data_IF_232146015021
#
_entry.id   IF_232146015021
#
_cell.length_a   1.000
_cell.length_b   1.000
_cell.length_c   1.000
_cell.angle_alpha   90.00
_cell.angle_beta   90.00
_cell.angle_gamma   90.00
#
_symmetry.space_group_name_H-M   'P 1'
#
loop_
_entity.id
_entity.type
_entity.pdbx_description
1 polymer ?
#
# COMPACT_ATOMS: atom_id res chain seq x y z
N UNK A 1 24.00 -79.69 -17.40
CA UNK A 1 23.77 -78.90 -17.69
C UNK A 1 23.04 -77.99 -16.19
N UNK A 2 23.05 -76.79 -15.97
CA UNK A 2 23.06 -75.96 -15.31
C UNK A 2 24.07 -74.82 -14.42
N UNK A 3 24.23 -73.60 -15.43
CA UNK A 3 25.23 -73.03 -14.80
C UNK A 3 24.73 -72.24 -13.85
N UNK A 4 25.71 -71.95 -12.36
CA UNK A 4 25.58 -71.13 -11.46
C UNK A 4 25.34 -69.92 -11.89
N UNK A 5 24.21 -68.69 -11.93
CA UNK A 5 24.77 -67.65 -12.51
C UNK A 5 24.98 -66.58 -11.04
N UNK A 6 26.57 -65.91 -11.49
CA UNK A 6 27.16 -65.06 -10.52
C UNK A 6 26.21 -64.00 -10.25
N UNK A 7 25.52 -63.56 -8.67
CA UNK A 7 25.77 -62.14 -8.04
C UNK A 7 26.58 -61.45 -7.75
N UNK A 8 27.14 -60.49 -8.58
CA UNK A 8 27.51 -59.77 -7.54
C UNK A 8 27.69 -58.81 -6.49
N UNK A 9 28.80 -58.74 -5.34
CA UNK A 9 28.67 -58.24 -3.59
C UNK A 9 27.94 -56.20 -4.18
N UNK A 10 26.94 -56.69 -3.12
CA UNK A 10 26.34 -55.49 -2.63
C UNK A 10 27.45 -54.30 -1.53
N UNK A 11 27.76 -53.30 -2.30
CA UNK A 11 28.89 -52.44 -1.81
C UNK A 11 27.76 -51.18 -0.82
N UNK A 12 27.70 -51.68 0.30
CA UNK A 12 27.03 -50.43 1.00
C UNK A 12 27.84 -49.33 0.71
N UNK A 13 27.67 -48.50 0.52
CA UNK A 13 27.93 -46.92 0.16
C UNK A 13 26.81 -46.57 1.43
N UNK A 14 27.68 -46.09 2.85
CA UNK A 14 26.93 -45.10 3.42
C UNK A 14 27.29 -44.34 3.01
N UNK A 15 25.62 -43.56 2.79
CA UNK A 15 25.67 -42.35 2.46
C UNK A 15 25.20 -41.34 3.71
N UNK A 16 26.25 -40.62 4.01
CA UNK A 16 26.26 -39.32 4.96
C UNK A 16 25.67 -39.04 4.19
N UNK A 17 24.26 -38.62 5.12
CA UNK A 17 22.91 -37.24 5.10
C UNK A 17 23.92 -36.08 5.01
N UNK A 18 23.80 -35.15 3.83
CA UNK A 18 24.56 -33.83 3.36
C UNK A 18 23.68 -33.14 4.47
N UNK A 19 24.54 -32.77 5.94
CA UNK A 19 24.19 -31.90 7.10
C UNK A 19 24.18 -30.13 5.85
N UNK A 20 23.56 -29.89 5.40
CA UNK A 20 22.77 -28.88 4.53
C UNK A 20 22.42 -27.79 5.75
N UNK A 21 23.09 -26.51 6.35
CA UNK A 21 23.16 -25.75 7.27
C UNK A 21 22.46 -24.55 6.62
N UNK A 22 21.00 -23.98 6.44
CA UNK A 22 21.02 -22.78 6.12
C UNK A 22 20.34 -21.87 7.39
N UNK A 23 20.87 -20.39 7.17
CA UNK A 23 20.45 -19.25 7.39
C UNK A 23 20.23 -18.53 6.94
N UNK A 24 18.80 -18.06 7.37
CA UNK A 24 17.98 -16.70 6.75
C UNK A 24 18.28 -15.48 7.90
N UNK A 25 18.80 -14.36 7.68
CA UNK A 25 18.83 -13.29 8.41
C UNK A 25 17.34 -12.71 7.88
N UNK A 26 16.51 -12.12 8.94
CA UNK A 26 14.95 -11.58 8.70
C UNK A 26 15.29 -10.21 9.70
N UNK A 27 15.38 -9.38 8.67
CA UNK A 27 15.12 -7.67 9.61
C UNK A 27 13.31 -7.50 9.24
N UNK A 28 12.58 -7.18 10.18
CA UNK A 28 11.61 -6.85 10.09
C UNK A 28 11.30 -5.11 11.13
N UNK A 29 10.43 -4.37 9.86
CA UNK A 29 10.02 -2.95 10.99
C UNK A 29 8.69 -2.92 11.52
N UNK A 30 8.23 -2.91 12.63
CA UNK A 30 7.16 -2.63 12.90
C UNK A 30 6.79 -1.11 13.74
N UNK A 31 5.86 -0.83 12.90
CA UNK A 31 5.42 0.63 13.08
C UNK A 31 4.30 0.56 13.53
N UNK A 32 4.10 1.59 14.65
CA UNK A 32 3.29 2.43 15.45
C UNK A 32 3.28 3.86 15.49
N UNK A 33 1.97 4.41 15.63
CA UNK A 33 1.54 5.34 16.08
C UNK A 33 2.04 6.07 17.77
N UNK A 34 1.32 7.28 18.18
CA UNK A 34 0.57 7.61 19.49
C UNK A 34 0.37 8.94 19.65
N UNK A 35 -0.58 9.53 20.05
CA UNK A 35 -1.14 11.07 20.18
C UNK A 35 -1.14 11.48 21.45
N UNK A 36 -0.19 12.48 21.98
CA UNK A 36 -0.12 12.61 23.09
C UNK A 36 -0.71 14.21 23.25
N UNK A 37 -1.53 14.56 24.21
CA UNK A 37 -1.89 16.51 24.45
C UNK A 37 -1.79 16.45 25.50
N UNK A 38 -1.00 17.28 25.42
CA UNK A 38 -0.82 18.23 27.04
C UNK A 38 -1.41 19.50 26.95
N UNK A 39 -2.27 19.38 28.30
CA UNK A 39 -3.29 20.22 28.25
C UNK A 39 -2.56 20.96 29.75
N UNK A 40 -2.51 22.23 29.10
CA UNK A 40 -1.95 23.39 30.89
C UNK A 40 -0.36 23.88 30.40
N UNK A 41 -0.41 23.67 28.80
CA UNK A 41 0.74 24.38 28.21
C UNK A 41 1.34 25.10 29.91
N UNK A 42 0.78 26.76 29.36
CA UNK A 42 1.33 27.63 29.53
C UNK A 42 1.41 27.60 31.44
N UNK A 43 0.84 26.70 32.40
CA UNK A 43 1.43 26.01 33.62
C UNK A 43 2.94 25.19 33.36
N UNK A 44 3.11 24.22 32.40
CA UNK A 44 3.90 23.35 32.35
C UNK A 44 5.30 24.50 32.03
N UNK A 45 5.06 25.19 30.92
CA UNK A 45 5.73 26.34 30.36
C UNK A 45 6.33 27.10 32.10
N UNK A 46 5.52 27.59 32.76
CA UNK A 46 5.74 28.26 34.32
C UNK A 46 6.85 27.39 34.92
N UNK A 47 6.90 25.97 34.85
CA UNK A 47 7.77 25.18 35.88
C UNK A 47 9.11 25.63 35.45
N UNK A 48 9.51 26.15 34.35
CA UNK A 48 10.75 26.53 33.76
C UNK A 48 11.12 25.03 33.34
N UNK A 49 12.84 25.07 33.00
CA UNK A 49 13.23 24.15 32.24
C UNK A 49 13.78 22.82 32.69
N UNK A 50 13.86 21.45 32.62
CA UNK A 50 13.87 20.07 32.67
C UNK A 50 12.30 19.95 33.49
N UNK A 51 11.59 20.72 33.59
CA UNK A 51 9.96 20.07 33.79
C UNK A 51 9.48 19.54 32.79
N UNK A 52 8.70 18.56 32.91
CA UNK A 52 8.15 17.70 31.54
C UNK A 52 6.89 17.23 31.88
N UNK A 53 6.28 16.96 30.78
CA UNK A 53 4.91 15.86 30.61
C UNK A 53 5.42 15.10 30.10
N UNK A 54 4.89 13.86 30.60
CA UNK A 54 4.76 12.05 30.14
C UNK A 54 3.82 11.60 29.81
N UNK A 55 3.76 11.08 28.74
CA UNK A 55 2.55 10.68 28.08
C UNK A 55 2.65 9.11 28.90
N UNK A 56 1.18 8.91 28.89
CA UNK A 56 1.16 7.58 29.02
C UNK A 56 1.85 6.12 28.33
N UNK A 57 1.96 4.95 28.91
CA UNK A 57 2.83 4.10 28.23
C UNK A 57 1.97 3.46 26.99
N UNK A 58 2.56 3.40 25.83
CA UNK A 58 2.17 2.91 24.41
C UNK A 58 3.22 1.36 23.82
N UNK A 59 2.65 0.52 23.14
CA UNK A 59 3.61 -0.48 22.99
C UNK A 59 3.60 -0.81 21.70
N UNK A 60 4.91 -0.53 20.67
CA UNK A 60 5.49 -1.01 19.54
C UNK A 60 6.85 -1.54 19.30
N UNK A 61 6.75 -2.93 18.27
CA UNK A 61 7.70 -3.54 17.95
C UNK A 61 8.01 -4.88 19.29
N UNK A 62 7.39 -4.49 20.34
CA UNK A 62 7.48 -5.64 21.45
C UNK A 62 7.60 -5.03 22.66
N UNK A 63 8.42 -3.48 22.72
CA UNK A 63 8.95 -2.79 23.90
C UNK A 63 7.59 -1.54 24.29
N UNK A 64 8.02 -1.54 25.41
CA UNK A 64 6.95 -0.36 25.47
C UNK A 64 7.44 1.05 26.02
N UNK A 65 6.63 2.17 25.63
CA UNK A 65 7.19 3.69 24.68
C UNK A 65 6.64 4.49 25.82
N UNK A 66 7.14 5.80 25.72
CA UNK A 66 6.63 7.00 26.51
C UNK A 66 7.10 8.44 25.76
N UNK A 67 6.43 9.27 25.32
CA UNK A 67 6.73 10.60 25.23
C UNK A 67 6.69 11.77 26.11
N UNK A 68 8.44 12.21 26.21
CA UNK A 68 8.31 13.18 27.06
C UNK A 68 8.34 14.81 26.63
N UNK A 69 7.96 15.85 26.88
CA UNK A 69 7.67 16.74 26.67
C UNK A 69 8.24 17.94 27.19
N UNK A 70 8.50 18.73 27.09
CA UNK A 70 9.25 20.04 27.86
C UNK A 70 9.00 21.37 27.45
N UNK A 71 7.95 21.95 27.98
CA UNK A 71 7.24 22.87 27.32
C UNK A 71 8.22 24.43 27.62
N UNK A 72 9.45 24.08 28.51
CA UNK A 72 10.16 25.15 28.56
C UNK A 72 11.75 25.12 28.53
N UNK A 73 12.02 23.77 27.32
CA UNK A 73 13.39 23.38 27.42
C UNK A 73 13.51 22.08 28.37
N UNK A 74 14.54 21.11 27.58
CA UNK A 74 14.96 20.21 28.58
C UNK A 74 16.45 20.69 29.72
N UNK A 75 17.01 21.70 29.31
CA UNK A 75 17.84 22.49 30.20
C UNK A 75 17.88 23.64 29.71
N UNK A 76 18.42 24.60 30.81
CA UNK A 76 18.31 25.94 30.42
C UNK A 76 19.45 26.79 29.44
N UNK A 77 20.45 25.42 28.30
CA UNK A 77 20.48 26.14 27.24
C UNK A 77 19.67 25.82 26.08
N UNK A 78 18.55 25.22 26.22
CA UNK A 78 17.40 24.92 25.68
C UNK A 78 16.38 25.86 25.63
N UNK A 79 16.44 27.31 27.02
CA UNK A 79 15.43 27.94 26.87
C UNK A 79 15.10 28.87 25.31
N UNK A 80 13.80 29.01 24.98
CA UNK A 80 13.17 29.94 24.12
C UNK A 80 12.57 28.31 23.06
N UNK A 81 13.02 27.42 23.41
CA UNK A 81 12.49 26.02 22.85
C UNK A 81 11.94 25.25 23.35
N UNK A 82 10.70 24.44 22.87
CA UNK A 82 10.25 23.05 23.48
C UNK A 82 10.86 22.03 23.32
N UNK A 83 10.98 21.10 23.79
CA UNK A 83 12.02 19.61 23.44
C UNK A 83 10.87 18.55 23.72
N UNK A 84 11.09 17.61 23.31
CA UNK A 84 10.77 16.48 22.81
C UNK A 84 11.08 14.85 22.60
N UNK A 85 11.34 14.00 23.14
CA UNK A 85 11.48 12.98 23.53
C UNK A 85 10.80 11.27 23.76
N UNK A 86 11.54 10.17 22.89
CA UNK A 86 11.19 9.36 23.14
C UNK A 86 11.67 8.49 23.66
N UNK A 87 11.48 8.08 25.12
CA UNK A 87 11.41 7.36 25.89
C UNK A 87 11.09 5.77 26.50
N UNK A 88 12.29 4.89 26.74
CA UNK A 88 11.95 3.24 26.57
C UNK A 88 11.96 2.95 27.70
N UNK A 89 10.73 2.20 28.01
CA UNK A 89 10.40 2.09 29.37
C UNK A 89 10.38 0.60 29.94
N UNK A 90 10.65 -0.12 28.80
CA UNK A 90 11.11 -2.03 29.03
C UNK A 90 12.57 -1.74 29.29
N UNK A 91 12.69 -2.30 30.42
CA UNK A 91 14.07 -2.62 31.09
C UNK A 91 14.50 -4.08 31.01
N UNK A 92 15.98 -4.02 31.00
CA UNK A 92 16.52 -5.65 30.62
C UNK A 92 16.95 -5.37 28.89
N UNK A 93 17.20 -4.87 27.95
CA UNK A 93 17.05 -4.24 26.98
C UNK A 93 18.52 -4.55 26.27
N UNK A 94 18.95 -5.52 25.28
CA UNK A 94 20.04 -5.78 24.92
C UNK A 94 20.64 -4.74 24.17
N UNK A 95 19.67 -4.20 22.61
CA UNK A 95 19.49 -3.27 21.91
C UNK A 95 18.63 -2.97 20.87
N UNK A 96 17.77 -1.79 21.16
CA UNK A 96 16.95 -1.39 20.33
C UNK A 96 17.08 -0.83 19.13
N UNK A 97 16.83 -0.95 18.23
CA UNK A 97 17.27 0.11 16.83
C UNK A 97 15.75 0.97 16.03
N UNK A 98 15.54 2.02 16.31
CA UNK A 98 14.78 2.32 16.27
C UNK A 98 14.25 3.83 15.83
N UNK A 99 13.41 4.03 14.66
CA UNK A 99 13.26 5.78 13.49
C UNK A 99 12.48 5.77 14.82
N UNK A 100 11.95 7.00 14.88
CA UNK A 100 11.50 7.71 15.70
C UNK A 100 10.62 9.54 15.43
N UNK A 101 9.54 9.89 14.70
CA UNK A 101 9.33 10.99 14.18
C UNK A 101 8.47 11.66 15.36
N UNK A 102 8.57 12.85 15.45
CA UNK A 102 7.76 13.87 15.82
C UNK A 102 6.89 14.77 14.90
N UNK A 103 5.64 15.20 15.58
CA UNK A 103 5.12 16.76 14.71
C UNK A 103 4.16 17.04 15.74
N UNK A 104 3.98 18.37 15.42
CA UNK A 104 2.44 18.84 16.68
C UNK A 104 1.02 19.09 15.49
N UNK A 105 0.34 18.85 16.48
CA UNK A 105 -1.12 18.85 15.35
C UNK A 105 -1.16 20.33 14.66
N UNK A 106 -0.99 19.75 13.55
CA UNK A 106 -1.26 21.10 12.44
C UNK A 106 -0.01 21.67 11.66
N UNK A 107 1.22 20.92 12.24
CA UNK A 107 2.51 21.67 11.53
C UNK A 107 2.74 20.31 10.40
N UNK A 108 3.10 21.09 9.64
CA UNK A 108 3.63 20.50 8.45
C UNK A 108 5.25 20.13 8.67
N UNK A 109 5.64 20.17 9.33
CA UNK A 109 7.33 20.11 10.01
C UNK A 109 6.93 18.82 10.85
N UNK A 110 8.20 18.17 10.17
CA UNK A 110 8.16 16.43 10.59
C UNK A 110 10.05 16.53 10.92
N UNK A 111 10.04 16.19 12.18
CA UNK A 111 11.36 15.75 13.00
C UNK A 111 11.52 14.56 13.06
N UNK A 112 12.48 14.15 12.33
CA UNK A 112 12.44 12.60 12.32
C UNK A 112 13.96 12.16 12.83
N UNK A 113 14.50 10.96 13.30
CA UNK A 113 15.72 10.68 13.72
C UNK A 113 15.84 9.10 13.92
N UNK A 114 16.62 8.80 13.78
CA UNK A 114 17.51 7.48 13.97
C UNK A 114 18.52 7.46 15.49
N UNK A 115 18.09 6.03 16.26
CA UNK A 115 18.86 5.98 17.41
C UNK A 115 18.89 4.47 17.33
N UNK A 116 19.73 3.82 18.73
CA UNK A 116 20.07 2.67 19.44
C UNK A 116 20.03 3.35 21.12
N UNK A 117 18.60 2.38 21.73
CA UNK A 117 18.97 2.13 23.20
C UNK A 117 19.67 0.81 23.47
N UNK A 118 20.66 1.21 24.08
CA UNK A 118 21.33 0.10 24.62
C UNK A 118 21.47 0.06 26.24
N UNK A 119 21.92 -0.61 26.94
CA UNK A 119 22.10 -0.52 28.48
C UNK A 119 22.65 0.59 28.77
N UNK A 120 23.81 1.19 28.51
CA UNK A 120 24.67 1.86 29.06
C UNK A 120 24.48 3.06 28.34
N UNK A 121 23.47 3.59 27.33
CA UNK A 121 22.88 4.40 26.62
C UNK A 121 21.96 5.49 27.53
N UNK A 122 21.61 6.54 27.08
CA UNK A 122 20.44 7.74 27.43
C UNK A 122 19.18 6.65 26.85
N UNK A 123 18.67 6.99 27.88
CA UNK A 123 17.17 6.19 27.87
C UNK A 123 16.22 7.01 27.00
N UNK A 124 16.76 8.14 26.36
CA UNK A 124 15.18 8.59 25.41
C UNK A 124 16.10 9.28 24.38
N UNK A 125 15.73 9.48 23.09
CA UNK A 125 15.95 10.01 21.92
C UNK A 125 15.40 11.34 21.61
N UNK A 126 15.60 11.96 20.87
CA UNK A 126 14.39 13.04 20.71
C UNK A 126 15.30 14.53 20.09
N UNK A 127 14.57 15.53 20.24
CA UNK A 127 15.22 16.84 19.76
C UNK A 127 15.13 18.01 21.10
N UNK A 128 16.38 18.07 21.67
CA UNK A 128 16.39 19.61 22.51
C UNK A 128 16.04 20.44 22.13
N UNK A 129 15.88 20.98 20.73
CA UNK A 129 15.54 22.29 20.65
C UNK A 129 14.08 22.02 18.83
N UNK A 130 13.09 21.52 19.58
CA UNK A 130 12.18 20.55 18.74
C UNK A 130 11.16 21.96 17.71
N UNK A 131 10.78 23.23 18.77
CA UNK A 131 10.28 24.50 18.15
C UNK A 131 10.36 25.22 18.65
N UNK A 132 10.76 26.67 18.96
CA UNK A 132 10.49 27.79 19.66
C UNK A 132 8.90 27.78 19.87
N UNK A 133 8.93 28.26 21.15
CA UNK A 133 7.81 28.40 21.86
C UNK A 133 6.95 29.46 21.41
N UNK A 134 7.41 30.47 21.20
CA UNK A 134 6.57 31.69 20.14
C UNK A 134 5.81 31.13 19.63
N UNK A 135 6.31 30.01 18.76
CA UNK A 135 5.52 29.53 17.26
C UNK A 135 4.91 28.32 18.15
N UNK A 136 4.94 27.73 18.72
CA UNK A 136 3.75 26.76 19.46
C UNK A 136 2.78 27.80 20.10
N UNK A 137 3.02 28.70 20.86
CA UNK A 137 1.67 29.04 21.38
C UNK A 137 0.82 30.05 20.78
N UNK A 138 1.77 30.27 19.11
CA UNK A 138 1.03 31.33 18.58
C UNK A 138 0.25 30.74 17.26
N UNK A 139 0.72 29.40 16.89
CA UNK A 139 0.36 28.83 16.01
C UNK A 139 -0.48 27.58 16.23
N UNK A 140 0.09 26.97 17.01
CA UNK A 140 -0.69 25.34 17.35
C UNK A 140 -0.86 25.37 18.55
N UNK A 141 -0.70 25.91 19.84
CA UNK A 141 -1.36 25.91 21.16
C UNK A 141 -3.08 26.27 20.71
N UNK A 142 -3.88 25.60 21.21
CA UNK A 142 -5.44 25.83 20.84
C UNK A 142 -5.38 25.71 22.02
N UNK A 143 -6.53 26.43 23.11
CA UNK A 143 -7.70 26.24 24.15
C UNK A 143 -6.04 25.43 25.17
N UNK A 144 -5.34 26.23 25.58
CA UNK A 144 -3.93 25.94 26.69
C UNK A 144 -3.31 24.47 26.05
N UNK A 145 -4.27 23.66 25.10
CA UNK A 145 -3.52 22.44 24.62
C UNK A 145 -2.66 22.72 23.49
N UNK A 146 -1.35 21.78 23.69
CA UNK A 146 -0.38 21.16 22.64
C UNK A 146 -0.69 19.60 22.41
N UNK A 147 -0.74 18.80 20.89
CA UNK A 147 -1.20 17.71 20.83
C UNK A 147 0.39 17.45 20.35
N UNK A 148 1.26 16.45 20.40
CA UNK A 148 2.37 15.82 19.86
C UNK A 148 1.82 14.49 19.17
N UNK A 149 2.18 14.29 17.75
CA UNK A 149 1.84 12.98 17.55
C UNK A 149 3.57 12.14 17.26
N UNK A 150 3.62 11.30 17.71
CA UNK A 150 4.91 10.53 17.53
C UNK A 150 4.81 9.09 16.55
N UNK A 151 5.18 8.98 15.91
CA UNK A 151 5.43 7.66 15.18
C UNK A 151 6.90 6.98 15.46
N UNK A 152 6.74 5.54 15.71
CA UNK A 152 8.04 4.72 15.83
C UNK A 152 7.90 3.58 15.21
N UNK A 153 9.04 3.56 14.40
CA UNK A 153 9.61 2.02 13.89
C UNK A 153 10.72 1.50 14.22
N UNK A 154 10.41 0.11 14.90
CA UNK A 154 11.17 -0.70 15.75
C UNK A 154 11.58 -1.67 14.44
N UNK A 155 13.11 -1.72 14.45
CA UNK A 155 13.80 -2.45 13.81
C UNK A 155 13.88 -3.70 14.49
N UNK A 156 13.54 -4.86 14.44
CA UNK A 156 13.58 -6.52 14.86
C UNK A 156 13.96 -7.22 14.04
N UNK A 157 15.26 -7.76 14.48
CA UNK A 157 16.21 -8.86 13.94
C UNK A 157 15.79 -10.06 14.78
N UNK A 158 15.31 -10.74 13.56
CA UNK A 158 15.32 -12.42 13.71
C UNK A 158 16.62 -12.68 14.10
N UNK A 159 17.21 -13.21 15.06
CA UNK A 159 18.53 -13.89 15.22
C UNK A 159 18.28 -15.25 14.84
N UNK A 160 18.89 -15.37 13.23
CA UNK A 160 19.20 -16.84 12.92
C UNK A 160 19.80 -17.89 13.79
N UNK A 161 19.23 -18.46 14.06
CA UNK A 161 20.19 -19.51 15.20
C UNK A 161 20.28 -20.82 13.92
N UNK A 162 21.65 -21.13 13.72
CA UNK A 162 21.15 -22.04 12.80
C UNK A 162 21.40 -23.49 14.08
N UNK A 163 19.46 -23.71 13.64
CA UNK A 163 19.34 -25.22 14.41
C UNK A 163 19.07 -26.20 13.14
N UNK A 164 19.57 -27.79 13.72
CA UNK A 164 19.79 -28.57 12.82
C UNK A 164 17.96 -28.99 12.75
N UNK A 165 16.85 -28.29 11.32
CA UNK A 165 16.26 -28.22 11.01
C UNK A 165 15.87 -29.39 10.17
N UNK A 166 14.76 -30.39 11.41
CA UNK A 166 14.74 -31.51 10.74
C UNK A 166 12.81 -31.33 9.81
N UNK A 167 12.99 -30.16 9.32
CA UNK A 167 11.60 -29.65 8.58
C UNK A 167 12.10 -29.58 7.08
N UNK A 168 11.60 -30.31 6.12
CA UNK A 168 11.54 -30.00 4.94
C UNK A 168 11.32 -28.41 4.51
N UNK A 169 12.22 -28.24 3.83
CA UNK A 169 11.90 -26.91 3.21
C UNK A 169 10.83 -26.96 1.90
N UNK A 170 9.98 -26.09 2.58
CA UNK A 170 8.33 -25.88 1.81
C UNK A 170 8.55 -24.58 0.76
N UNK A 171 8.49 -24.80 -0.56
CA UNK A 171 8.94 -23.75 -1.30
C UNK A 171 7.99 -22.99 -1.39
N UNK A 172 8.23 -21.68 -1.74
CA UNK A 172 6.58 -20.75 -1.67
C UNK A 172 5.51 -21.60 -2.48
N UNK A 173 4.28 -20.57 -2.38
CA UNK A 173 3.08 -20.79 -3.16
C UNK A 173 3.45 -20.62 -4.58
N UNK A 174 3.63 -21.38 -5.59
CA UNK A 174 3.52 -21.17 -6.90
C UNK A 174 2.71 -21.35 -8.01
N UNK A 175 0.79 -20.81 -7.04
CA UNK A 175 0.01 -20.95 -7.94
C UNK A 175 -0.59 -20.10 -8.78
N UNK A 176 -0.70 -18.79 -8.35
CA UNK A 176 -0.10 -17.43 -9.44
C UNK A 176 0.81 -17.84 -10.77
N UNK A 177 1.73 -18.05 -10.52
CA UNK A 177 2.75 -19.15 -11.66
C UNK A 177 1.97 -19.63 -12.41
N UNK A 178 1.71 -20.73 -11.62
CA UNK A 178 1.16 -22.17 -12.47
C UNK A 178 -0.18 -21.49 -13.11
N UNK A 179 -0.95 -20.40 -12.56
CA UNK A 179 -2.20 -20.16 -13.19
C UNK A 179 -1.39 -19.26 -14.54
N UNK A 180 -0.85 -18.54 -14.79
CA UNK A 180 0.05 -17.77 -15.36
C UNK A 180 0.32 -18.63 -16.65
N UNK A 181 0.98 -19.37 -16.51
CA UNK A 181 1.01 -20.66 -17.21
C UNK A 181 0.58 -21.36 -17.93
N UNK A 182 -0.81 -21.49 -17.56
CA UNK A 182 -2.16 -22.48 -18.01
C UNK A 182 -2.75 -20.94 -19.03
N UNK A 183 -2.80 -20.01 -18.68
CA UNK A 183 -3.34 -19.22 -19.39
C UNK A 183 -2.60 -18.54 -20.89
N UNK A 184 -1.16 -18.90 -20.72
CA UNK A 184 -0.19 -18.75 -21.66
C UNK A 184 -0.34 -20.02 -22.71
N UNK A 185 -0.29 -20.76 -22.31
CA UNK A 185 -0.02 -22.38 -22.87
C UNK A 185 -1.43 -22.61 -23.26
N UNK A 186 -2.25 -21.97 -22.84
CA UNK A 186 -3.67 -22.17 -23.75
C UNK A 186 -3.88 -23.50 -23.42
N UNK A 187 -3.68 -24.34 -22.67
CA UNK A 187 -3.90 -25.84 -22.74
C UNK A 187 -5.15 -26.81 -21.47
N UNK A 188 -6.19 -26.92 -22.31
CA UNK A 188 -7.68 -27.06 -21.77
C UNK A 188 -8.46 -25.97 -21.66
N UNK A 189 -7.93 -25.03 -22.33
CA UNK A 189 -9.17 -23.84 -23.15
C UNK A 189 -10.30 -24.58 -23.27
N UNK A 190 -11.48 -23.91 -23.23
CA UNK A 190 -12.73 -24.38 -22.99
C UNK A 190 -13.44 -23.56 -23.38
N UNK A 191 -13.39 -22.25 -23.78
CA UNK A 191 -13.98 -20.88 -23.54
C UNK A 191 -12.99 -20.57 -24.56
N UNK A 192 -13.60 -19.40 -25.54
CA UNK A 192 -12.54 -18.04 -26.30
C UNK A 192 -13.43 -16.93 -26.25
N UNK A 193 -12.78 -15.83 -25.59
CA UNK A 193 -13.06 -14.77 -25.64
C UNK A 193 -12.95 -13.83 -26.59
N UNK A 194 -13.82 -13.54 -27.30
CA UNK A 194 -13.56 -11.88 -28.11
C UNK A 194 -13.82 -10.82 -28.32
N UNK A 195 -12.60 -9.86 -28.29
CA UNK A 195 -12.94 -8.44 -27.80
C UNK A 195 -12.55 -7.21 -28.44
N UNK A 196 -13.20 -7.35 -29.83
CA UNK A 196 -13.01 -6.67 -30.99
C UNK A 196 -12.54 -7.42 -32.11
N UNK A 197 -11.66 -7.44 -32.61
CA UNK A 197 -10.58 -8.58 -33.25
C UNK A 197 -9.99 -9.37 -33.01
N UNK A 198 -9.48 -8.86 -31.52
CA UNK A 198 -8.73 -10.35 -30.49
C UNK A 198 -9.59 -11.78 -30.35
N UNK A 199 -9.11 -12.64 -30.00
CA UNK A 199 -9.14 -13.59 -29.82
C UNK A 199 -8.49 -14.34 -28.31
N UNK A 200 -9.02 -14.73 -27.19
CA UNK A 200 -8.49 -15.24 -26.17
C UNK A 200 -8.88 -17.03 -25.60
N UNK A 201 -8.01 -17.42 -25.49
CA UNK A 201 -8.54 -18.73 -25.51
C UNK A 201 -8.06 -19.21 -23.87
N UNK A 202 -9.20 -19.23 -23.15
CA UNK A 202 -9.71 -19.21 -21.59
C UNK A 202 -10.09 -20.00 -21.08
N UNK A 203 -10.10 -20.22 -19.80
CA UNK A 203 -10.46 -21.52 -18.90
C UNK A 203 -12.00 -20.89 -18.23
N UNK A 204 -13.24 -21.30 -18.33
CA UNK A 204 -14.91 -20.73 -18.08
C UNK A 204 -14.28 -21.23 -16.70
N UNK A 205 -13.76 -22.06 -15.83
CA UNK A 205 -14.26 -22.47 -14.58
C UNK A 205 -12.98 -21.09 -13.67
N UNK A 206 -12.13 -21.33 -14.23
CA UNK A 206 -10.92 -19.94 -13.74
C UNK A 206 -12.21 -18.41 -13.58
N UNK A 207 -12.22 -18.05 -15.12
CA UNK A 207 -12.92 -16.52 -14.94
C UNK A 207 -14.65 -16.95 -13.99
N UNK A 208 -15.15 -17.97 -13.96
CA UNK A 208 -16.30 -18.13 -12.96
C UNK A 208 -15.76 -18.51 -11.36
N UNK A 209 -14.64 -18.30 -10.91
CA UNK A 209 -14.39 -18.36 -10.03
C UNK A 209 -13.84 -16.89 -9.05
N UNK A 210 -13.29 -16.14 -10.46
CA UNK A 210 -12.62 -14.83 -10.21
C UNK A 210 -13.47 -13.72 -10.39
N UNK A 211 -14.63 -14.07 -11.35
CA UNK A 211 -15.52 -12.76 -11.47
C UNK A 211 -17.08 -13.12 -11.08
N UNK A 212 -17.78 -12.84 -10.94
CA UNK A 212 -18.83 -12.76 -10.20
C UNK A 212 -19.98 -12.63 -11.54
N UNK A 213 -19.29 -11.91 -11.87
CA UNK A 213 -20.02 -11.80 -13.32
C UNK A 213 -19.95 -12.46 -14.37
N UNK A 214 -18.51 -13.66 -14.46
CA UNK A 214 -18.50 -14.51 -15.40
C UNK A 214 -19.34 -15.42 -14.99
N UNK A 215 -19.33 -16.02 -13.39
CA UNK A 215 -19.83 -16.86 -12.71
C UNK A 215 -21.62 -16.50 -13.49
N UNK A 216 -21.72 -15.25 -13.09
CA UNK A 216 -23.23 -15.52 -13.39
C UNK A 216 -23.93 -15.66 -14.68
N UNK A 217 -22.94 -15.08 -15.91
CA UNK A 217 -23.08 -15.26 -17.43
C UNK A 217 -22.85 -17.13 -17.51
N UNK A 218 -22.17 -17.49 -17.23
CA UNK A 218 -21.93 -19.03 -17.40
C UNK A 218 -22.77 -20.21 -16.72
N UNK A 219 -23.13 -19.52 -15.40
CA UNK A 219 -24.22 -20.80 -14.43
C UNK A 219 -24.97 -20.32 -14.31
N UNK A 220 -25.66 -19.04 -14.10
CA UNK A 220 -26.53 -18.83 -13.64
C UNK A 220 -27.84 -18.09 -14.61
N UNK A 221 -28.89 -18.27 -14.60
CA UNK A 221 -30.52 -18.60 -14.98
C UNK A 221 -30.13 -18.47 -16.26
N UNK A 222 -29.50 -17.35 -17.30
CA UNK A 222 -29.31 -17.00 -18.45
C UNK A 222 -28.31 -17.63 -19.12
N UNK A 223 -28.03 -18.42 -18.33
CA UNK A 223 -26.81 -19.47 -19.02
C UNK A 223 -27.28 -20.17 -20.09
N UNK A 224 -28.26 -21.20 -20.54
CA UNK A 224 -28.72 -21.38 -21.25
C UNK A 224 -29.07 -20.53 -22.64
N UNK A 225 -29.83 -19.81 -22.17
CA UNK A 225 -30.16 -18.79 -23.60
C UNK A 225 -28.85 -18.29 -24.65
N UNK A 226 -27.84 -17.57 -23.54
CA UNK A 226 -26.61 -17.69 -23.89
C UNK A 226 -25.65 -18.28 -24.87
N UNK A 227 -25.64 -19.88 -23.90
CA UNK A 227 -24.91 -21.14 -25.02
C UNK A 227 -25.95 -21.28 -26.50
N UNK A 228 -27.03 -20.97 -26.84
CA UNK A 228 -27.76 -20.82 -28.25
C UNK A 228 -27.85 -19.57 -28.79
N UNK A 229 -27.35 -18.43 -28.34
CA UNK A 229 -27.46 -17.27 -28.70
C UNK A 229 -25.70 -17.45 -29.38
N UNK A 230 -24.61 -18.17 -29.20
CA UNK A 230 -23.04 -18.07 -29.19
C UNK A 230 -23.24 -19.47 -30.77
N UNK A 231 -24.32 -19.66 -31.24
CA UNK A 231 -24.05 -20.81 -32.41
C UNK A 231 -23.38 -22.05 -32.43
N UNK A 232 -23.24 -22.65 -31.00
CA UNK A 232 -22.53 -24.06 -31.17
C UNK A 232 -21.99 -24.08 -30.44
N UNK A 233 -21.97 -25.11 -28.77
CA UNK A 233 -21.52 -25.39 -27.58
C UNK A 233 -21.08 -24.17 -26.64
N UNK A 234 -21.41 -23.04 -27.08
CA UNK A 234 -21.11 -22.21 -25.84
C UNK A 234 -19.62 -21.72 -25.74
N UNK A 235 -18.72 -21.97 -26.78
CA UNK A 235 -17.50 -21.89 -26.83
C UNK A 235 -16.84 -20.39 -26.85
N UNK A 236 -17.94 -19.75 -27.33
CA UNK A 236 -17.41 -18.43 -27.49
C UNK A 236 -18.20 -17.40 -26.98
N UNK A 237 -17.47 -16.39 -26.92
CA UNK A 237 -18.18 -14.86 -25.64
C UNK A 237 -17.77 -13.94 -26.31
N UNK A 238 -18.31 -12.87 -26.48
CA UNK A 238 -18.02 -11.74 -26.97
C UNK A 238 -17.83 -10.52 -26.09
N UNK A 239 -16.92 -9.56 -25.76
CA UNK A 239 -17.15 -8.52 -25.16
C UNK A 239 -17.10 -7.16 -25.88
N UNK A 240 -18.08 -6.42 -25.83
CA UNK A 240 -18.27 -5.19 -26.43
C UNK A 240 -17.78 -4.25 -25.65
N UNK A 241 -17.54 -3.05 -26.09
CA UNK A 241 -16.65 -1.63 -25.88
C UNK A 241 -15.80 -1.63 -24.64
N UNK A 242 -14.89 -2.72 -24.87
CA UNK A 242 -13.47 -2.83 -24.34
C UNK A 242 -12.08 -2.79 -25.02
N UNK A 243 -11.53 -2.29 -24.63
CA UNK A 243 -10.09 -2.45 -25.38
C UNK A 243 -9.41 -3.53 -25.19
N UNK A 244 -9.04 -4.22 -26.13
CA UNK A 244 -7.97 -5.26 -26.18
C UNK A 244 -7.17 -5.38 -25.23
N UNK A 245 -6.17 -4.73 -24.58
CA UNK A 245 -5.04 -4.43 -23.78
C UNK A 245 -5.62 -3.95 -22.33
N UNK A 246 -7.02 -3.67 -22.15
CA UNK A 246 -7.72 -3.60 -21.07
C UNK A 246 -8.32 -4.95 -20.44
N UNK A 247 -8.80 -5.56 -21.54
CA UNK A 247 -9.31 -7.17 -21.22
C UNK A 247 -8.15 -7.86 -21.00
N UNK A 248 -6.72 -7.86 -21.26
CA UNK A 248 -5.60 -8.72 -21.30
C UNK A 248 -5.47 -8.33 -19.62
N UNK A 249 -5.00 -7.04 -19.22
CA UNK A 249 -5.22 -6.73 -17.70
C UNK A 249 -6.13 -6.90 -17.07
N UNK A 250 -7.60 -7.69 -17.66
CA UNK A 250 -8.66 -8.33 -16.73
C UNK A 250 -7.89 -9.92 -16.68
N UNK A 251 -7.54 -10.40 -17.64
CA UNK A 251 -7.24 -11.45 -17.90
C UNK A 251 -5.75 -11.95 -16.95
N UNK A 252 -5.00 -11.32 -16.72
CA UNK A 252 -3.81 -10.90 -16.37
C UNK A 252 -4.10 -11.31 -14.68
N UNK A 253 -4.83 -10.60 -14.18
CA UNK A 253 -5.35 -10.21 -12.63
C UNK A 253 -6.37 -11.43 -12.17
N UNK A 254 -7.47 -12.43 -13.09
CA UNK A 254 -8.25 -12.89 -12.93
C UNK A 254 -6.84 -14.35 -12.53
N UNK A 255 -5.69 -14.49 -13.81
CA UNK A 255 -4.99 -15.83 -13.22
C UNK A 255 -3.80 -15.94 -12.21
N UNK A 256 -3.07 -14.08 -11.78
CA UNK A 256 -2.14 -14.07 -11.07
C UNK A 256 -2.31 -13.63 -9.91
N UNK A 257 -3.55 -12.55 -9.68
CA UNK A 257 -3.94 -11.57 -8.84
C UNK A 257 -3.08 -10.46 -8.40
N UNK A 258 -2.41 -9.91 -9.83
CA UNK A 258 -1.53 -8.63 -9.61
C UNK A 258 -2.16 -8.06 -11.02
N UNK A 259 -1.90 -6.62 -11.25
CA UNK A 259 -1.86 -5.94 -11.66
C UNK A 259 -0.84 -6.01 -12.81
N UNK A 260 -0.82 -5.81 -13.83
CA UNK A 260 -0.11 -5.86 -15.42
C UNK A 260 1.11 -5.55 -15.11
N UNK A 261 2.63 -5.71 -15.55
CA UNK A 261 3.72 -4.72 -15.17
C UNK A 261 2.84 -3.46 -16.53
N UNK A 262 3.84 -1.88 -16.24
CA UNK A 262 3.53 -1.34 -17.06
C UNK A 262 5.27 -1.58 -18.08
N UNK A 263 5.17 -1.79 -19.34
CA UNK A 263 6.05 -1.94 -19.84
C UNK A 263 7.25 -0.69 -19.83
N UNK A 264 8.15 -0.71 -19.06
CA UNK A 264 9.10 0.46 -19.67
C UNK A 264 9.46 0.17 -21.42
N UNK A 265 9.46 1.20 -22.03
CA UNK A 265 10.37 0.58 -23.20
C UNK A 265 12.06 0.27 -23.14
N UNK A 266 12.65 -0.38 -23.41
CA UNK A 266 13.84 -0.70 -23.01
C UNK A 266 14.97 0.06 -22.93
N UNK A 267 15.35 0.49 -22.14
CA UNK A 267 16.52 1.85 -22.11
C UNK A 267 17.52 1.37 -20.35
N UNK A 268 18.44 0.71 -20.99
CA UNK A 268 19.80 0.74 -19.50
C UNK A 268 18.99 -0.38 -18.30
N UNK A 269 20.37 -1.29 -18.79
CA UNK A 269 20.51 -2.51 -17.55
C UNK A 269 20.81 -1.87 -15.91
N UNK A 270 19.69 -1.91 -14.96
CA UNK A 270 20.59 -2.79 -13.50
C UNK A 270 19.94 -3.63 -13.20
N UNK A 271 20.60 -4.11 -12.40
CA UNK A 271 20.51 -5.46 -11.64
C UNK A 271 20.72 -5.10 -10.52
N UNK A 272 19.35 -5.50 -10.03
CA UNK A 272 19.49 -6.21 -8.79
C UNK A 272 17.89 -6.91 -8.08
N UNK A 273 18.02 -7.77 -7.74
CA UNK A 273 17.57 -9.00 -7.00
C UNK A 273 15.74 -8.37 -6.60
N UNK A 274 15.00 -9.14 -7.53
CA UNK A 274 13.67 -9.17 -6.86
C UNK A 274 13.13 -10.16 -5.99
N UNK A 275 13.33 -10.11 -4.79
CA UNK A 275 12.93 -10.80 -3.60
C UNK A 275 12.26 -9.46 -2.79
N UNK A 276 11.29 -8.70 -2.77
CA UNK A 276 10.90 -7.80 -2.31
C UNK A 276 9.42 -8.03 -2.93
N UNK A 277 8.22 -7.99 -1.59
CA UNK A 277 6.54 -7.84 -1.70
C UNK A 277 5.68 -7.41 -3.12
N UNK A 278 4.56 -8.23 -3.42
CA UNK A 278 4.00 -8.27 -4.11
C UNK A 278 3.15 -7.62 -4.07
N UNK A 279 3.38 -6.06 -4.31
CA UNK A 279 2.68 -4.78 -4.51
C UNK A 279 3.79 -3.98 -5.80
N UNK A 280 4.02 -4.23 -6.88
CA UNK A 280 4.51 -3.02 -7.52
C UNK A 280 3.94 -1.74 -7.10
N UNK A 281 5.01 -1.11 -6.52
CA UNK A 281 4.54 0.35 -6.21
C UNK A 281 4.26 0.83 -8.10
N UNK A 282 3.64 1.20 -8.40
CA UNK A 282 3.63 2.07 -9.44
C UNK A 282 4.70 3.35 -9.78
N UNK A 283 5.47 3.24 -8.29
CA UNK A 283 6.55 4.49 -8.11
C UNK A 283 7.52 3.85 -8.47
N UNK A 284 7.70 2.75 -8.74
CA UNK A 284 9.09 1.83 -9.41
C UNK A 284 9.08 1.61 -10.93
N UNK A 285 7.94 1.51 -11.29
CA UNK A 285 7.86 1.26 -13.35
C UNK A 285 7.48 2.45 -13.72
N UNK A 286 7.96 4.08 -12.84
CA UNK A 286 7.80 5.08 -13.48
C UNK A 286 9.21 5.61 -14.14
N UNK A 287 10.22 5.07 -14.33
CA UNK A 287 11.25 5.10 -14.52
C UNK A 287 11.77 5.47 -16.37
N UNK A 288 10.60 5.52 -17.30
CA UNK A 288 10.56 5.06 -18.51
C UNK A 288 9.11 5.79 -19.05
N UNK A 289 8.47 5.67 -18.53
CA UNK A 289 6.70 5.98 -19.74
C UNK A 289 6.05 7.98 -18.44
N UNK A 290 5.76 8.49 -19.81
CA UNK A 290 5.41 9.58 -19.27
C UNK A 290 3.95 9.25 -18.15
N UNK A 291 3.62 10.09 -16.95
CA UNK A 291 3.24 10.20 -15.60
C UNK A 291 1.51 9.84 -16.48
N UNK A 292 1.29 10.53 -17.83
CA UNK A 292 0.05 10.72 -18.12
C UNK A 292 -0.71 9.51 -19.13
N UNK A 293 0.53 8.35 -19.29
CA UNK A 293 0.30 7.51 -20.27
C UNK A 293 -0.66 5.95 -19.36
N UNK A 294 0.62 5.97 -18.41
CA UNK A 294 -0.15 5.04 -17.15
C UNK A 294 -1.09 5.07 -16.68
N UNK A 295 -1.35 7.00 -16.44
CA UNK A 295 -2.74 7.00 -15.55
C UNK A 295 -3.99 6.95 -16.52
N UNK A 296 -3.45 7.02 -18.05
CA UNK A 296 -4.73 6.23 -18.58
C UNK A 296 -5.09 4.52 -18.97
N UNK A 297 -3.75 4.14 -18.37
CA UNK A 297 -3.86 2.74 -18.79
C UNK A 297 -4.87 2.66 -17.12
N UNK A 298 -4.65 2.98 -16.00
CA UNK A 298 -5.47 2.56 -14.96
C UNK A 298 -6.57 3.00 -15.18
N UNK A 299 -6.79 4.18 -15.40
CA UNK A 299 -8.32 4.59 -15.53
C UNK A 299 -9.57 3.49 -16.39
N UNK A 300 -8.60 2.65 -17.31
CA UNK A 300 -9.46 1.64 -17.95
C UNK A 300 -9.21 0.37 -17.27
N UNK A 301 -8.06 0.51 -16.14
CA UNK A 301 -8.57 -1.39 -15.75
C UNK A 301 -9.01 -0.88 -14.52
N UNK A 302 -9.43 0.09 -13.97
CA UNK A 302 -10.40 0.50 -13.31
C UNK A 302 -11.72 0.19 -13.59
N UNK A 303 -12.24 0.67 -15.23
CA UNK A 303 -13.49 0.62 -15.80
C UNK A 303 -13.68 -0.90 -15.86
N UNK A 304 -12.79 -1.66 -16.25
CA UNK A 304 -12.89 -3.00 -17.12
C UNK A 304 -13.03 -4.39 -15.52
N UNK A 305 -11.97 -3.63 -14.06
CA UNK A 305 -12.82 -4.27 -13.01
C UNK A 305 -13.61 -4.33 -12.39
N UNK A 306 -14.60 -2.97 -12.90
CA UNK A 306 -15.96 -2.95 -11.69
C UNK A 306 -16.68 -3.21 -13.02
N UNK A 307 -16.71 -3.30 -14.36
CA UNK A 307 -17.54 -4.05 -15.82
C UNK A 307 -17.29 -5.46 -15.10
N UNK A 308 -16.55 -6.28 -14.66
CA UNK A 308 -16.43 -7.62 -14.00
C UNK A 308 -16.72 -7.77 -12.70
N UNK A 309 -16.91 -7.22 -11.58
CA UNK A 309 -16.89 -7.32 -10.83
C UNK A 309 -15.48 -7.81 -9.56
N UNK A 310 -14.44 -7.47 -10.12
CA UNK A 310 -12.71 -7.46 -9.82
C UNK A 310 -12.61 -6.30 -8.25
N UNK A 311 -13.08 -6.57 -7.59
CA UNK A 311 -13.47 -5.75 -6.23
C UNK A 311 -11.76 -5.16 -6.31
N UNK A 312 -10.88 -6.52 -5.97
CA UNK A 312 -9.53 -6.25 -5.03
C UNK A 312 -8.86 -5.60 -6.53
N UNK A 313 -8.71 -6.02 -7.91
CA UNK A 313 -8.46 -4.89 -9.05
C UNK A 313 -9.17 -3.62 -9.01
N UNK A 314 -10.18 -3.48 -8.62
CA UNK A 314 -10.55 -2.08 -8.55
C UNK A 314 -10.03 -1.15 -7.10
N UNK A 315 -9.88 -1.50 -6.49
CA UNK A 315 -9.55 -1.14 -5.36
C UNK A 315 -7.37 -0.78 -5.07
N UNK A 316 -6.99 -2.06 -5.98
CA UNK A 316 -5.71 -1.20 -6.66
C UNK A 316 -5.13 -0.47 -7.61
N UNK A 317 -6.79 -0.21 -8.25
CA UNK A 317 -6.60 1.38 -9.31
C UNK A 317 -6.55 2.45 -8.75
N UNK A 318 -7.91 2.16 -7.58
CA UNK A 318 -8.40 3.27 -7.29
C UNK A 318 -6.90 4.14 -6.18
N UNK A 319 -6.16 3.17 -5.36
CA UNK A 319 -4.77 3.40 -4.53
C UNK A 319 -3.89 4.15 -5.56
N UNK A 320 -4.18 3.94 -6.69
CA UNK A 320 -2.58 4.06 -7.73
C UNK A 320 -3.66 5.36 -8.28
N UNK A 321 -4.82 5.48 -8.25
CA UNK A 321 -5.27 6.96 -8.94
C UNK A 321 -5.27 8.00 -7.68
N UNK A 322 -5.37 7.68 -6.45
CA UNK A 322 -5.01 8.79 -5.30
C UNK A 322 -4.08 9.08 -4.83
N UNK A 323 -2.76 8.66 -5.24
CA UNK A 323 -1.52 8.90 -4.83
C UNK A 323 -1.13 9.86 -6.79
N UNK A 324 -1.48 9.78 -7.48
CA UNK A 324 -1.42 10.73 -8.58
C UNK A 324 -2.69 11.93 -8.82
N UNK A 325 -3.61 12.16 -7.82
CA UNK A 325 -4.27 13.33 -7.80
C UNK A 325 -3.22 14.42 -7.85
N UNK A 326 -3.67 15.69 -8.59
CA UNK A 326 -3.61 16.67 -8.54
C UNK A 326 -4.65 17.68 -9.48
N UNK A 327 -4.33 18.93 -9.52
CA UNK A 327 -5.04 20.32 -9.92
C UNK A 327 -5.34 20.00 -11.58
N UNK A 328 -4.61 19.51 -12.32
CA UNK A 328 -5.07 18.82 -13.93
C UNK A 328 -5.67 17.68 -13.77
N UNK A 329 -6.10 16.86 -13.13
CA UNK A 329 -6.99 15.70 -12.98
C UNK A 329 -8.04 15.45 -11.93
N UNK A 330 -8.27 16.07 -10.88
CA UNK A 330 -8.78 15.71 -9.68
C UNK A 330 -10.31 15.68 -10.67
N UNK A 331 -10.76 16.65 -11.04
CA UNK A 331 -12.13 16.74 -11.41
C UNK A 331 -12.42 15.41 -12.55
N UNK A 332 -11.02 15.33 -13.20
CA UNK A 332 -11.68 13.96 -14.16
C UNK A 332 -11.98 12.81 -13.76
N UNK A 333 -10.91 12.68 -12.74
CA UNK A 333 -10.70 11.57 -11.96
C UNK A 333 -11.90 11.42 -10.67
N UNK A 334 -12.20 12.35 -10.44
CA UNK A 334 -13.98 12.64 -9.49
C UNK A 334 -15.11 11.80 -10.16
N UNK A 335 -15.08 12.29 -11.50
CA UNK A 335 -15.95 11.94 -12.50
C UNK A 335 -15.87 10.22 -12.55
N UNK A 336 -14.77 9.65 -12.70
CA UNK A 336 -14.77 8.35 -13.05
C UNK A 336 -14.83 7.66 -11.82
N UNK A 337 -14.99 8.35 -10.90
CA UNK A 337 -14.86 7.74 -9.49
C UNK A 337 -15.92 7.45 -8.89
N UNK A 338 -17.29 7.97 -9.50
CA UNK A 338 -18.47 8.70 -9.50
C UNK A 338 -19.23 7.71 -10.29
N UNK A 339 -18.61 7.60 -11.72
CA UNK A 339 -19.08 6.49 -12.72
C UNK A 339 -19.11 5.20 -12.22
N UNK A 340 -17.60 4.61 -11.65
CA UNK A 340 -16.98 3.40 -11.19
C UNK A 340 -18.04 3.27 -10.14
N UNK A 341 -18.68 3.88 -9.22
CA UNK A 341 -19.11 3.91 -7.81
C UNK A 341 -17.74 2.91 -6.48
N UNK A 342 -16.58 4.17 -7.34
CA UNK A 342 -15.50 3.82 -6.22
C UNK A 342 -15.23 5.04 -5.01
N UNK A 343 -16.43 5.00 -3.90
CA UNK A 343 -16.30 5.43 -2.66
C UNK A 343 -14.95 6.45 -2.45
N UNK A 344 -13.93 5.67 -2.09
CA UNK A 344 -12.75 5.88 -1.48
C UNK A 344 -12.28 6.76 -2.44
N UNK A 345 -12.14 6.66 -3.49
CA UNK A 345 -11.53 7.17 -4.32
C UNK A 345 -12.13 8.74 -4.50
N UNK A 346 -13.78 8.97 -4.82
CA UNK A 346 -14.83 9.91 -4.75
C UNK A 346 -13.98 11.12 -3.76
N UNK A 347 -14.41 10.40 -2.45
CA UNK A 347 -14.34 11.59 -1.26
C UNK A 347 -13.00 11.94 -0.99
N UNK A 348 -11.83 11.17 -1.66
CA UNK A 348 -10.73 12.09 -1.78
C UNK A 348 -10.49 13.08 -2.65
N UNK A 349 -10.90 12.68 -3.95
CA UNK A 349 -11.09 13.90 -4.68
C UNK A 349 -11.88 14.69 -4.49
N UNK A 350 -12.86 14.64 -3.60
CA UNK A 350 -14.08 15.58 -3.37
C UNK A 350 -13.47 16.54 -2.11
N UNK A 351 -12.63 15.87 -1.37
CA UNK A 351 -11.76 16.33 0.03
C UNK A 351 -10.46 17.58 -0.45
N UNK A 352 -9.95 16.92 -1.45
CA UNK A 352 -8.62 17.40 -2.38
C UNK A 352 -9.09 18.69 -2.82
N UNK A 353 -10.44 19.00 -3.55
CA UNK A 353 -11.05 19.96 -4.68
C UNK A 353 -11.78 21.04 -3.35
N UNK A 354 -12.10 20.37 -2.28
CA UNK A 354 -12.62 21.20 -1.58
C UNK A 354 -11.83 22.16 -0.39
N UNK A 355 -10.14 21.33 -0.91
CA UNK A 355 -9.54 22.21 -0.26
C UNK A 355 -9.38 23.63 -0.44
N UNK A 356 -8.88 24.23 0.55
CA UNK A 356 -8.22 25.52 0.28
C UNK A 356 -7.75 26.09 -1.00
N UNK A 357 -8.21 27.00 -1.58
CA UNK A 357 -7.10 27.86 -2.85
C UNK A 357 -7.30 26.60 -3.91
N UNK A 358 -7.73 25.86 -3.83
CA UNK A 358 -7.63 24.33 -4.88
C UNK A 358 -8.68 24.27 -5.71
N UNK A 359 -9.85 24.38 -5.23
CA UNK A 359 -11.16 24.92 -6.29
C UNK A 359 -10.67 25.86 -7.63
N UNK A 360 -10.88 27.23 -7.04
CA UNK A 360 -10.52 27.49 -8.34
C UNK A 360 -9.23 27.58 -9.52
N UNK A 361 -8.31 27.15 -8.81
CA UNK A 361 -7.04 26.28 -9.69
C UNK A 361 -7.88 25.26 -10.45
N UNK A 362 -8.15 24.17 -9.65
CA UNK A 362 -9.10 22.56 -11.14
C UNK A 362 -9.99 23.40 -11.60
N UNK A 363 -11.09 24.21 -11.73
CA UNK A 363 -12.24 25.08 -12.13
C UNK A 363 -11.71 25.39 -13.65
N UNK A 364 -10.16 26.17 -13.66
CA UNK A 364 -9.51 26.71 -14.56
C UNK A 364 -8.96 25.47 -15.53
N UNK A 365 -9.15 24.08 -15.26
CA UNK A 365 -8.73 22.88 -16.00
C UNK A 365 -9.84 22.73 -17.02
N UNK A 366 -9.48 22.18 -17.81
CA UNK A 366 -10.28 21.49 -19.09
C UNK A 366 -10.95 20.25 -18.64
N UNK A 367 -10.57 19.45 -17.78
CA UNK A 367 -11.14 18.27 -17.05
C UNK A 367 -12.52 18.52 -16.13
N UNK A 368 -12.80 20.19 -15.37
CA UNK A 368 -13.74 20.68 -14.71
C UNK A 368 -14.76 21.05 -15.48
N UNK A 369 -14.75 21.71 -16.48
CA UNK A 369 -15.12 21.88 -18.13
C UNK A 369 -16.16 20.73 -18.19
N UNK A 370 -15.69 19.82 -18.54
CA UNK A 370 -16.38 18.33 -18.85
C UNK A 370 -16.70 17.47 -17.95
N UNK A 371 -16.53 18.08 -16.44
CA UNK A 371 -17.52 17.30 -15.30
C UNK A 371 -18.61 18.51 -15.42
N UNK A 372 -18.78 19.81 -15.43
CA UNK A 372 -19.66 20.76 -15.49
C UNK A 372 -21.20 19.87 -16.89
N UNK A 373 -20.62 19.75 -17.79
CA UNK A 373 -20.94 19.90 -18.53
C UNK A 373 -21.80 17.82 -18.97
N UNK A 374 -20.67 16.68 -17.86
CA UNK A 374 -21.24 15.61 -17.97
C UNK A 374 -21.98 14.92 -16.95
N UNK A 375 -21.99 15.74 -15.27
CA UNK A 375 -22.38 15.19 -14.14
C UNK A 375 -22.58 17.27 -13.20
N UNK A 376 -23.46 17.32 -13.36
CA UNK A 376 -23.92 18.69 -13.19
C UNK A 376 -24.24 18.90 -10.78
N UNK A 377 -24.74 17.13 -11.02
CA UNK A 377 -24.99 17.14 -9.72
C UNK A 377 -24.09 17.12 -8.41
N UNK A 378 -22.33 16.30 -9.73
CA UNK A 378 -21.16 16.83 -8.50
C UNK A 378 -21.00 17.84 -8.37
N UNK A 379 -20.95 18.83 -8.75
CA UNK A 379 -21.14 20.46 -8.73
C UNK A 379 -21.43 20.59 -7.41
N UNK A 380 -23.39 20.66 -7.40
CA UNK A 380 -23.75 20.74 -5.97
C UNK A 380 -23.19 20.31 -5.06
N UNK A 381 -22.74 18.87 -4.81
CA UNK A 381 -22.07 18.58 -3.84
C UNK A 381 -20.91 18.80 -3.65
N UNK A 382 -20.19 19.50 -4.61
CA UNK A 382 -18.41 20.29 -4.34
C UNK A 382 -18.97 21.25 -3.60
N UNK A 383 -19.97 22.32 -4.09
CA UNK A 383 -20.44 23.64 -3.45
C UNK A 383 -20.78 23.51 -2.15
N UNK A 384 -21.83 22.79 -2.01
CA UNK A 384 -21.92 22.40 -0.58
C UNK A 384 -20.86 22.15 0.33
N UNK A 385 -19.96 21.04 -0.13
CA UNK A 385 -18.57 20.32 0.92
C UNK A 385 -17.96 21.51 1.23
N UNK A 386 -17.87 22.90 -0.23
CA UNK A 386 -16.95 23.98 -0.22
C UNK A 386 -17.46 25.31 1.17
N UNK A 387 -18.99 25.10 1.15
CA UNK A 387 -19.47 25.81 2.03
C UNK A 387 -19.81 25.29 3.64
N UNK A 388 -19.64 24.33 3.63
CA UNK A 388 -18.96 23.61 4.73
C UNK A 388 -18.00 23.82 5.30
N UNK A 389 -17.44 23.49 4.49
CA UNK A 389 -15.59 23.66 4.85
C UNK A 389 -15.49 25.39 5.42
N UNK A 390 -16.05 25.94 5.07
CA UNK A 390 -15.49 27.77 5.13
C UNK A 390 -16.45 28.23 6.39
N UNK A 391 -17.29 27.35 7.09
CA UNK A 391 -18.75 27.13 8.68
C UNK A 391 -17.83 26.62 9.42
N UNK A 392 -16.28 26.32 9.44
CA UNK A 392 -15.37 26.15 10.60
C UNK A 392 -13.78 26.98 10.46
#
# INVERSE_FOLDING_TARGET
MAAASNVPPSSSTSSSSPHNTTSTHSTELVKGTHRFTVAGFSLQKRNGAGHFAKSGSFDVGGYSWAVMFYAAGEKEEDQGHVSVFLELQSTGVEKVTVKYTFNISGSSLLSAGWGDFKPSSKCRLGFNKFMEIETVEDVYLMNDCVTIHCAVEVVREKKARATVSRRIAVPPPAICRHLEQLLESKKGSDLTVQVGESKYDVHRAVLAARSPVFRAQFFGPMAAANRRASGGGGRCVRVHDMRPAAFEAVLHFVYTDTLPPVKEEEGFLTNNSASRHHLVNLRDAAAGCSKGEVRVMVREWLAAADRFGLERMRLLCEDALCESIGVANAAATLRLADRHHCALLRALCMEYIASPGMLAAVMATEGFKELKVACPFLLIEILEKVGCCRSE
#
